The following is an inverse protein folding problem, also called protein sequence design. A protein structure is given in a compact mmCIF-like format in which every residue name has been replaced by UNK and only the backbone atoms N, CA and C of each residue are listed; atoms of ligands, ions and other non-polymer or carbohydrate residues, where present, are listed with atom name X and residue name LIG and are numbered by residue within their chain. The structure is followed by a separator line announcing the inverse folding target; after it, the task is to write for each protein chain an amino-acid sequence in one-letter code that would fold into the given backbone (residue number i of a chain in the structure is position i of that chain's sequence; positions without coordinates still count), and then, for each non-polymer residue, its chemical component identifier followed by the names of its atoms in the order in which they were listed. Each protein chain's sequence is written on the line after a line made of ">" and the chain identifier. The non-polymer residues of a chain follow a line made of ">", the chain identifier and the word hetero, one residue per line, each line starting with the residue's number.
data_IF_828337167220
#
_entry.id   IF_828337167220
#
_cell.length_a   1.000
_cell.length_b   1.000
_cell.length_c   1.000
_cell.angle_alpha   90.00
_cell.angle_beta   90.00
_cell.angle_gamma   90.00
#
_symmetry.space_group_name_H-M   'P 1'
#
loop_
_entity.id
_entity.type
_entity.pdbx_description
1 polymer ?
#
# COMPACT_ATOMS: atom_id res chain seq x y z
N UNK A 1 19.35 2.06 3.60
CA UNK A 1 18.82 1.59 4.70
C UNK A 1 17.67 2.49 4.69
N UNK A 2 16.63 2.25 4.88
CA UNK A 2 15.05 2.84 4.24
C UNK A 2 14.39 3.01 5.64
N UNK A 3 14.46 3.26 6.53
CA UNK A 3 13.50 3.88 7.84
C UNK A 3 12.85 5.11 7.78
N UNK A 4 12.91 5.52 6.67
CA UNK A 4 11.63 6.42 6.35
C UNK A 4 10.88 6.23 5.44
N UNK A 5 10.93 4.74 4.64
CA UNK A 5 10.07 4.37 3.83
C UNK A 5 8.87 3.34 4.48
N UNK A 6 8.27 2.63 4.23
CA UNK A 6 7.63 1.49 4.59
C UNK A 6 6.20 1.18 3.60
N UNK A 7 6.21 -0.08 3.29
CA UNK A 7 4.96 -0.68 2.34
C UNK A 7 3.94 -0.80 2.37
N UNK A 8 2.74 -0.93 1.87
CA UNK A 8 1.65 -0.47 1.96
C UNK A 8 0.72 -1.58 0.96
N UNK A 9 -0.34 -2.41 1.15
CA UNK A 9 -0.94 -3.12 0.64
C UNK A 9 -2.40 -2.68 0.50
N UNK A 10 -2.74 -3.10 -0.59
CA UNK A 10 -4.09 -2.73 -1.35
C UNK A 10 -4.45 -3.62 -2.41
N UNK A 11 -5.58 -4.03 -2.90
CA UNK A 11 -6.10 -4.28 -3.94
C UNK A 11 -7.04 -3.78 -5.41
N UNK A 12 -6.97 -3.99 -6.20
CA UNK A 12 -7.46 -3.48 -7.45
C UNK A 12 -8.32 -4.19 -7.73
N UNK A 13 -9.35 -3.87 -8.72
CA UNK A 13 -9.68 -4.65 -10.44
C UNK A 13 -8.69 -5.32 -11.01
N UNK A 14 -9.04 -6.24 -11.62
CA UNK A 14 -8.16 -7.14 -12.93
C UNK A 14 -7.71 -5.91 -14.10
N UNK A 15 -8.07 -4.95 -13.82
CA UNK A 15 -7.76 -3.60 -14.98
C UNK A 15 -6.92 -3.00 -14.12
N UNK A 16 -6.73 -2.79 -13.19
CA UNK A 16 -5.61 -2.44 -11.75
C UNK A 16 -6.36 -0.87 -11.52
N UNK A 17 -8.01 -0.92 -11.60
CA UNK A 17 -8.74 0.48 -11.03
C UNK A 17 -8.89 -0.02 -9.90
N UNK A 18 -9.09 0.98 -9.29
CA UNK A 18 -9.95 1.30 -7.90
C UNK A 18 -11.20 1.54 -7.62
N UNK A 19 -11.69 1.68 -6.65
CA UNK A 19 -13.05 1.77 -6.62
C UNK A 19 -13.31 3.54 -7.14
N UNK A 20 -12.56 4.19 -7.00
CA UNK A 20 -12.48 5.51 -7.24
C UNK A 20 -12.35 5.70 -8.77
N UNK A 21 -11.86 4.44 -9.38
CA UNK A 21 -11.73 4.86 -11.06
C UNK A 21 -9.99 5.17 -11.53
N UNK A 22 -9.41 5.05 -10.35
CA UNK A 22 -8.06 5.57 -10.44
C UNK A 22 -7.13 4.43 -11.00
N UNK A 23 -6.87 4.38 -12.48
CA UNK A 23 -6.32 3.06 -12.65
C UNK A 23 -4.17 3.00 -12.43
N UNK A 24 -4.17 2.11 -11.57
CA UNK A 24 -2.67 1.94 -10.70
C UNK A 24 -2.09 1.79 -11.59
N UNK A 25 -0.76 1.76 -11.58
CA UNK A 25 0.41 1.51 -12.61
C UNK A 25 1.23 0.16 -11.90
N UNK A 26 1.46 -0.80 -13.15
CA UNK A 26 1.88 -1.93 -12.97
C UNK A 26 3.41 -1.80 -12.07
N UNK A 27 4.42 -0.62 -12.33
CA UNK A 27 5.55 -0.36 -11.91
C UNK A 27 5.23 1.62 -11.32
N UNK A 28 6.32 1.83 -10.72
CA UNK A 28 6.65 3.30 -10.88
C UNK A 28 5.56 4.25 -10.31
N UNK A 29 5.79 5.55 -10.20
CA UNK A 29 5.11 6.42 -9.24
C UNK A 29 3.59 6.39 -9.50
N UNK A 30 2.59 6.75 -8.39
CA UNK A 30 1.23 6.80 -8.38
C UNK A 30 1.26 8.01 -7.59
N UNK A 31 0.20 9.18 -7.94
CA UNK A 31 -0.11 10.51 -7.08
C UNK A 31 -1.54 10.24 -6.95
N UNK A 32 -1.77 10.89 -6.27
CA UNK A 32 -3.19 11.28 -5.62
C UNK A 32 -3.53 12.38 -6.42
N UNK A 33 -4.64 12.46 -7.28
CA UNK A 33 -5.01 14.21 -7.90
C UNK A 33 -5.51 15.24 -6.87
N UNK A 34 -6.04 14.91 -5.96
CA UNK A 34 -6.14 15.91 -5.10
C UNK A 34 -6.24 15.61 -3.79
N UNK A 35 -4.75 15.68 -3.46
CA UNK A 35 -4.38 15.71 -2.11
C UNK A 35 -5.07 16.24 -1.00
N UNK A 36 -5.79 15.98 -0.30
CA UNK A 36 -5.69 16.74 1.09
C UNK A 36 -5.34 15.77 2.41
N UNK A 37 -4.66 16.38 2.88
CA UNK A 37 -3.94 15.71 4.33
C UNK A 37 -5.12 15.83 5.84
N UNK A 38 -6.20 14.68 5.16
CA UNK A 38 -7.49 14.72 6.34
C UNK A 38 -7.37 13.64 6.52
N UNK A 39 -8.44 12.72 7.92
CA UNK A 39 -8.37 11.06 8.55
C UNK A 39 -9.37 10.93 7.07
N UNK A 40 -10.24 11.41 6.25
CA UNK A 40 -11.17 11.21 5.36
C UNK A 40 -10.60 10.08 4.37
N UNK A 41 -10.94 9.02 3.85
CA UNK A 41 -10.61 8.13 3.00
C UNK A 41 -10.47 8.84 1.32
N UNK A 42 -11.45 9.88 1.50
CA UNK A 42 -11.31 10.61 -0.16
C UNK A 42 -10.27 11.46 0.07
N UNK A 43 -9.75 11.85 -1.52
CA UNK A 43 -8.48 12.48 -1.81
C UNK A 43 -7.51 12.50 -1.87
N UNK A 44 -6.86 10.68 -1.82
CA UNK A 44 -5.50 10.46 -1.01
C UNK A 44 -5.26 9.01 -1.99
N UNK A 45 -4.69 8.60 -1.62
CA UNK A 45 -4.25 7.07 -1.64
C UNK A 45 -4.95 6.02 -0.43
N UNK A 46 -5.00 5.19 -0.44
CA UNK A 46 -5.40 3.86 0.79
C UNK A 46 -4.65 2.88 0.81
N UNK A 47 -4.49 2.35 1.47
CA UNK A 47 -3.68 0.76 1.68
C UNK A 47 -3.85 0.70 2.93
N UNK A 48 -3.30 -0.68 2.96
CA UNK A 48 -2.54 -1.45 4.76
C UNK A 48 -1.63 -1.27 4.84
N UNK A 49 -1.03 -0.48 5.85
CA UNK A 49 0.28 -0.83 6.32
C UNK A 49 0.88 -1.68 6.66
N UNK A 50 2.30 -2.25 5.73
CA UNK A 50 2.90 -4.10 5.86
C UNK A 50 1.89 -4.67 5.63
N UNK A 51 0.42 -4.50 5.17
CA UNK A 51 -0.55 -5.33 4.93
C UNK A 51 -0.85 -6.13 6.15
N UNK A 52 -1.24 -5.53 7.17
CA UNK A 52 -1.44 -5.35 8.49
C UNK A 52 -3.09 -4.69 8.54
N UNK A 53 -4.06 -4.82 9.87
CA UNK A 53 -5.11 -4.64 10.07
C UNK A 53 -6.49 -5.17 9.67
N UNK A 54 -7.64 -4.27 9.19
CA UNK A 54 -8.56 -4.90 8.27
C UNK A 54 -8.67 -5.70 7.01
N UNK A 55 -8.87 -7.08 7.11
CA UNK A 55 -9.05 -7.50 5.76
C UNK A 55 -10.22 -6.98 5.26
N UNK A 56 -11.11 -6.44 5.50
CA UNK A 56 -12.60 -5.98 4.79
C UNK A 56 -12.01 -5.11 3.65
N UNK A 57 -10.95 -4.37 3.91
CA UNK A 57 -10.30 -3.75 2.86
C UNK A 57 -10.29 -4.12 1.39
N UNK A 58 -9.17 -5.52 1.67
CA UNK A 58 -9.18 -5.96 0.62
C UNK A 58 -10.15 -6.83 -0.57
N UNK A 59 -9.98 -6.89 -1.51
CA UNK A 59 -10.80 -7.58 -2.28
C UNK A 59 -10.87 -9.42 -2.21
N UNK A 60 -12.23 -9.84 -2.19
CA UNK A 60 -12.04 -11.17 -2.35
C UNK A 60 -12.18 -11.52 -3.47
N UNK A 61 -12.37 -11.01 -4.62
CA UNK A 61 -12.33 -11.52 -6.12
C UNK A 61 -10.97 -12.52 -6.59
N UNK A 62 -11.22 -13.23 -7.25
CA UNK A 62 -10.07 -14.43 -7.10
C UNK A 62 -9.13 -13.60 -8.42
N UNK A 63 -9.75 -12.83 -9.47
CA UNK A 63 -8.51 -12.36 -10.44
C UNK A 63 -8.60 -10.48 -9.64
N UNK A 64 -8.38 -10.40 -8.49
CA UNK A 64 -8.26 -8.93 -8.11
C UNK A 64 -6.36 -8.68 -8.45
N UNK A 65 -5.92 -7.94 -8.65
CA UNK A 65 -4.34 -7.52 -8.42
C UNK A 65 -4.28 -7.31 -6.92
N UNK A 66 -2.82 -7.86 -6.58
CA UNK A 66 -2.70 -7.11 -5.06
C UNK A 66 -1.48 -6.36 -5.29
N UNK A 67 -1.72 -5.01 -5.30
CA UNK A 67 -0.21 -4.36 -4.96
C UNK A 67 0.10 -4.25 -3.77
N UNK A 68 1.88 -4.20 -3.99
CA UNK A 68 2.62 -3.52 -2.72
C UNK A 68 3.10 -2.29 -2.96
N UNK A 69 3.08 -1.50 -2.61
CA UNK A 69 3.69 -0.10 -2.77
C UNK A 69 4.41 0.71 -1.59
N UNK A 70 5.47 1.67 -2.20
CA UNK A 70 6.25 1.75 -0.93
C UNK A 70 5.97 3.52 -0.72
N UNK A 71 5.99 3.63 0.18
CA UNK A 71 5.82 4.83 0.99
C UNK A 71 5.99 5.90 1.89
N UNK A 72 7.00 7.37 1.60
CA UNK A 72 7.50 7.52 2.72
C UNK A 72 6.56 7.83 4.04
N UNK A 73 7.22 7.05 4.79
CA UNK A 73 6.56 6.82 6.42
C UNK A 73 5.87 9.18 6.68
N UNK A 74 6.79 9.74 6.28
CA UNK A 74 6.43 11.00 6.77
C UNK A 74 5.27 11.54 6.24
N UNK A 75 4.92 11.07 5.04
CA UNK A 75 3.44 11.49 4.18
C UNK A 75 1.82 10.52 4.83
N UNK A 76 2.19 9.47 5.70
CA UNK A 76 1.88 8.55 6.43
C UNK A 76 0.57 9.37 7.08
N UNK A 77 -1.16 9.05 6.85
CA UNK A 77 -1.78 9.24 7.92
C UNK A 77 -2.79 8.32 7.98
N UNK A 78 -2.60 7.95 9.36
CA UNK A 78 -3.36 6.87 10.24
C UNK A 78 -4.73 7.12 10.23
N UNK A 79 -5.59 6.10 9.10
CA UNK A 79 -7.44 6.22 9.48
C UNK A 79 -7.62 5.21 10.34
N UNK A 80 -9.04 5.59 10.74
CA UNK A 80 -9.82 4.85 11.69
C UNK A 80 -9.60 3.43 11.60
N UNK A 81 -9.42 2.83 10.61
CA UNK A 81 -9.74 1.48 10.57
C UNK A 81 -8.10 1.40 10.61
N UNK A 82 -8.03 -0.01 11.28
CA UNK A 82 -6.87 -0.52 12.26
C UNK A 82 -5.73 -0.66 10.92
N UNK A 83 -4.62 -0.33 10.62
CA UNK A 83 -4.18 -0.33 9.85
C UNK A 83 -4.07 0.27 8.89
N UNK A 84 -4.81 0.78 8.59
CA UNK A 84 -5.18 1.51 7.17
C UNK A 84 -4.92 3.15 7.08
N UNK A 85 -4.32 3.21 6.16
CA UNK A 85 -3.39 4.43 6.11
C UNK A 85 -3.49 5.30 4.41
N UNK A 86 -3.35 6.40 4.44
CA UNK A 86 -3.60 7.17 3.52
C UNK A 86 -2.26 8.35 3.21
N UNK A 87 -2.12 8.22 1.88
CA UNK A 87 -0.82 8.95 1.56
C UNK A 87 -1.29 9.62 0.29
N UNK A 88 -0.31 10.77 -0.31
CA UNK A 88 0.08 11.53 -1.01
C UNK A 88 0.27 10.53 -2.60
N UNK A 89 1.38 9.95 -2.03
CA UNK A 89 1.79 9.30 -3.54
C UNK A 89 2.61 8.03 -3.02
N UNK A 90 3.15 7.13 -3.95
CA UNK A 90 3.80 5.78 -3.58
C UNK A 90 4.41 5.20 -5.10
N UNK A 91 5.33 4.89 -4.91
CA UNK A 91 6.05 3.79 -5.76
C UNK A 91 5.31 2.41 -5.54
N UNK A 92 5.23 1.87 -6.76
CA UNK A 92 4.27 0.16 -6.92
C UNK A 92 5.46 -0.35 -7.01
N UNK A 93 5.93 -1.51 -6.60
CA UNK A 93 6.99 -2.45 -6.31
C UNK A 93 6.87 -3.72 -6.69
N UNK A 94 5.65 -4.22 -6.31
CA UNK A 94 4.79 -5.02 -7.04
C UNK A 94 3.41 -5.81 -7.10
N UNK A 95 3.11 -6.27 -7.96
CA UNK A 95 1.47 -6.52 -8.49
C UNK A 95 1.75 -8.03 -8.81
N UNK A 96 0.69 -9.10 -7.72
CA UNK A 96 0.67 -10.07 -7.85
C UNK A 96 -0.79 -10.70 -7.64
N UNK A 97 -0.68 -11.58 -7.06
CA UNK A 97 -2.44 -12.19 -6.16
C UNK A 97 -1.22 -12.14 -4.71
N UNK A 98 -2.38 -12.32 -3.78
CA UNK A 98 -2.51 -12.71 -2.32
C UNK A 98 -0.72 -13.42 -2.11
N UNK A 99 -0.66 -14.13 -2.40
CA UNK A 99 0.59 -15.10 -1.58
C UNK A 99 1.43 -14.38 -2.21
N UNK A 100 1.97 -13.75 -3.54
CA UNK A 100 3.34 -12.93 -3.81
C UNK A 100 3.34 -12.14 -3.21
N UNK A 101 1.96 -11.04 -3.25
CA UNK A 101 2.10 -10.02 -2.25
C UNK A 101 2.77 -10.10 -0.59
N UNK A 102 1.97 -11.01 -0.25
CA UNK A 102 2.58 -11.35 1.07
C UNK A 102 3.92 -12.30 1.16
N UNK A 103 4.47 -12.69 0.49
CA UNK A 103 5.43 -12.92 0.40
C UNK A 103 6.77 -11.60 0.07
N UNK A 104 6.41 -11.34 -0.68
CA UNK A 104 7.22 -9.79 -1.22
C UNK A 104 7.49 -8.97 0.22
N UNK A 105 6.17 -8.57 1.19
CA UNK A 105 5.92 -7.82 2.08
C UNK A 105 6.84 -8.67 3.42
N UNK A 106 6.52 -9.63 4.22
CA UNK A 106 7.64 -10.75 4.37
C UNK A 106 8.80 -10.62 4.24
N UNK A 107 9.35 -10.71 2.77
CA UNK A 107 10.75 -10.99 2.84
C UNK A 107 10.98 -9.39 3.23
N UNK A 108 10.69 -8.50 2.76
CA UNK A 108 11.38 -6.95 3.59
C UNK A 108 11.19 -6.82 4.75
N UNK A 109 10.01 -7.22 5.23
CA UNK A 109 10.52 -7.05 6.86
C UNK A 109 11.19 -8.02 7.41
N UNK A 110 11.83 -9.21 6.82
CA UNK A 110 12.67 -10.32 7.44
C UNK A 110 14.06 -9.83 6.69
N UNK A 111 14.24 -8.47 6.08
CA UNK A 111 15.78 -8.07 5.09
C UNK A 111 16.08 -7.31 6.46
N UNK A 112 17.29 -8.06 6.49
CA UNK A 112 18.49 -6.86 7.69
C UNK A 112 18.75 -5.56 7.05
N UNK A 113 18.41 -5.49 5.80
CA UNK A 113 18.89 -4.07 5.05
C UNK A 113 17.67 -2.88 5.49
N UNK A 114 16.35 -3.93 5.53
CA UNK A 114 15.36 -3.04 5.74
C UNK A 114 14.96 -2.57 7.04
N UNK A 115 14.83 -3.65 8.04
CA UNK A 115 15.05 -3.52 9.49
C UNK A 115 16.24 -2.84 10.16
N UNK A 116 15.41 -1.91 11.45
CA UNK A 116 16.93 -1.40 11.99
C UNK A 116 16.98 -2.76 12.71
N UNK A 117 18.80 -3.01 13.16
CA UNK A 117 19.35 -3.63 13.61
C UNK A 117 18.95 -3.79 15.40
N UNK A 118 18.88 -5.23 15.20
CA UNK A 118 18.01 -4.73 16.77
C UNK A 118 19.08 -5.24 17.81
N UNK A 119 20.33 -5.23 17.57
CA UNK A 119 21.75 -5.45 18.25
C UNK A 119 21.17 -5.46 19.21
#
# INVERSE_FOLDING_TARGET
>A
MNLDKALVLRTCANNMADHCGLIWPASGTVESKYWQSTRRHENGLVGLLWGAGTSAFLSVHADARWIVCEVAVADIISLEEPGMVKFPRAEVVHVGDRISASHFISARQADPASTPTPT
#
